data_IF_118566840069
#
_entry.id   IF_118566840069
#
_cell.length_a   1.000
_cell.length_b   1.000
_cell.length_c   1.000
_cell.angle_alpha   90.00
_cell.angle_beta   90.00
_cell.angle_gamma   90.00
#
_symmetry.space_group_name_H-M   'P 1'
#
loop_
_entity.id
_entity.type
_entity.pdbx_description
1 polymer ?
#
# COMPACT_ATOMS: atom_id res chain seq x y z
N UNK A 1 -3.65 -63.58 1.57
CA UNK A 1 -2.46 -62.05 1.93
C UNK A 1 -2.38 -61.60 0.47
N UNK A 2 -3.49 -61.25 -0.51
CA UNK A 2 -3.33 -60.33 -1.68
C UNK A 2 -4.24 -58.45 -1.39
N UNK A 3 -5.20 -59.03 -0.84
CA UNK A 3 -6.06 -57.75 0.03
C UNK A 3 -5.36 -56.61 0.70
N UNK A 4 -4.57 -57.45 1.50
CA UNK A 4 -3.86 -56.68 2.69
C UNK A 4 -2.63 -55.41 2.17
N UNK A 5 -2.04 -56.18 0.96
CA UNK A 5 -1.13 -55.44 0.45
C UNK A 5 -1.39 -53.90 -0.18
N UNK A 6 -2.59 -53.86 -1.15
CA UNK A 6 -3.25 -53.05 -1.73
C UNK A 6 -3.53 -51.78 -0.44
N UNK A 7 -3.94 -52.57 0.97
CA UNK A 7 -4.45 -51.32 1.31
C UNK A 7 -3.31 -50.59 2.31
N UNK A 8 -2.48 -51.19 2.50
CA UNK A 8 -0.84 -50.71 2.66
C UNK A 8 0.15 -49.54 1.88
N UNK A 9 -0.53 -49.71 0.14
CA UNK A 9 -0.23 -49.23 -0.56
C UNK A 9 -0.71 -47.64 -1.16
N UNK A 10 -2.29 -48.11 -0.22
CA UNK A 10 -2.77 -46.74 -1.01
C UNK A 10 -2.68 -45.82 0.40
N UNK A 11 -2.21 -46.07 1.68
CA UNK A 11 -1.77 -45.05 2.48
C UNK A 11 -0.78 -44.59 2.77
N UNK A 12 0.49 -45.12 2.11
CA UNK A 12 1.90 -44.49 1.71
C UNK A 12 1.64 -43.80 0.63
N UNK A 13 0.60 -43.23 -0.41
CA UNK A 13 0.55 -42.24 -1.30
C UNK A 13 0.00 -41.40 -0.69
N UNK A 14 -0.87 -41.29 0.01
CA UNK A 14 -1.58 -40.30 1.00
C UNK A 14 -0.56 -39.03 1.25
N UNK A 15 1.00 -39.95 1.96
CA UNK A 15 2.09 -39.29 2.77
C UNK A 15 2.98 -38.07 2.01
N UNK A 16 3.17 -39.09 0.71
CA UNK A 16 4.06 -38.48 -0.65
C UNK A 16 3.59 -37.02 -0.89
N UNK A 17 2.32 -36.40 -0.66
CA UNK A 17 1.65 -35.11 -0.87
C UNK A 17 2.03 -34.26 0.39
N UNK A 18 3.43 -34.75 1.03
CA UNK A 18 4.16 -33.47 2.05
C UNK A 18 3.91 -32.52 0.81
N UNK A 19 3.65 -31.04 0.76
CA UNK A 19 4.06 -30.16 0.52
C UNK A 19 5.72 -30.15 0.98
N UNK A 20 6.14 -30.17 0.05
CA UNK A 20 7.77 -29.68 0.03
C UNK A 20 7.87 -27.98 0.31
N UNK A 21 6.81 -27.59 1.50
CA UNK A 21 7.47 -26.11 2.01
C UNK A 21 8.73 -26.30 2.22
N UNK A 22 9.83 -26.34 1.47
CA UNK A 22 11.12 -26.51 1.96
C UNK A 22 11.51 -24.57 2.38
N UNK A 23 11.14 -24.75 3.67
CA UNK A 23 11.46 -23.34 4.16
C UNK A 23 11.36 -23.99 6.19
N UNK A 24 12.58 -24.50 6.31
CA UNK A 24 13.13 -24.56 6.99
C UNK A 24 14.31 -23.58 7.27
N UNK A 25 14.73 -22.76 6.74
CA UNK A 25 16.32 -22.15 7.57
C UNK A 25 15.85 -20.91 8.09
N UNK A 26 16.59 -20.54 8.96
CA UNK A 26 16.40 -19.30 9.76
C UNK A 26 15.95 -18.12 9.50
N UNK A 27 16.43 -17.96 8.07
CA UNK A 27 15.67 -17.04 7.09
C UNK A 27 14.82 -17.39 6.35
N UNK A 28 13.59 -17.20 6.98
CA UNK A 28 12.35 -17.16 6.50
C UNK A 28 12.20 -15.82 5.39
N UNK A 29 12.67 -15.50 4.51
CA UNK A 29 12.40 -14.38 3.75
C UNK A 29 11.29 -13.73 4.06
N UNK A 30 11.13 -12.11 4.76
CA UNK A 30 10.00 -11.87 5.04
C UNK A 30 9.22 -10.81 3.47
N UNK A 31 8.34 -11.65 2.79
CA UNK A 31 7.41 -11.46 1.81
C UNK A 31 6.31 -10.75 2.04
N UNK A 32 6.90 -9.52 1.36
CA UNK A 32 5.54 -8.44 1.12
C UNK A 32 4.42 -8.59 -0.10
N UNK A 33 3.79 -8.70 -0.14
CA UNK A 33 2.51 -8.77 -0.93
C UNK A 33 1.42 -8.11 -1.18
N UNK A 34 1.43 -7.06 -2.43
CA UNK A 34 -0.13 -6.58 -2.38
C UNK A 34 -0.35 -5.97 -3.35
N UNK A 35 -1.95 -6.36 -3.65
CA UNK A 35 -2.23 -6.54 -5.08
C UNK A 35 -2.46 -5.68 -5.91
N UNK A 36 -1.94 -5.81 -7.23
CA UNK A 36 -2.10 -4.43 -8.08
C UNK A 36 -3.02 -4.74 -8.85
N UNK A 37 -3.96 -3.47 -10.00
CA UNK A 37 -4.31 -3.64 -10.97
C UNK A 37 -4.10 -2.21 -11.67
N UNK A 38 -4.34 -1.93 -13.52
CA UNK A 38 -4.50 -1.21 -14.05
C UNK A 38 -5.16 -1.33 -14.98
N UNK A 39 -5.86 -0.06 -15.37
CA UNK A 39 -6.49 0.07 -16.84
C UNK A 39 -5.61 -0.40 -17.86
N UNK A 40 -5.91 -1.48 -18.48
CA UNK A 40 -5.00 -1.90 -20.07
C UNK A 40 -5.67 -0.93 -20.95
N UNK A 41 -6.80 0.11 -21.26
CA UNK A 41 -6.93 0.79 -21.95
C UNK A 41 -6.83 2.43 -20.91
N UNK A 42 -6.77 3.27 -21.77
CA UNK A 42 -6.88 4.87 -21.40
C UNK A 42 -8.79 4.99 -20.95
N UNK A 43 -8.87 5.57 -20.08
CA UNK A 43 -10.30 5.73 -20.16
C UNK A 43 -10.66 7.06 -21.46
N UNK A 44 -11.97 6.69 -22.23
CA UNK A 44 -12.11 7.83 -23.16
C UNK A 44 -12.42 9.34 -22.44
N UNK A 45 -11.39 10.08 -23.14
CA UNK A 45 -11.99 11.39 -22.38
C UNK A 45 -12.47 12.41 -24.00
N UNK A 46 -13.27 12.76 -23.46
CA UNK A 46 -14.15 13.94 -24.29
C UNK A 46 -13.55 15.26 -23.89
N UNK A 47 -12.26 15.60 -24.14
CA UNK A 47 -11.37 17.17 -24.15
C UNK A 47 -10.30 17.47 -25.31
N UNK A 48 -10.59 18.79 -25.59
CA UNK A 48 -9.63 19.28 -26.15
C UNK A 48 -7.99 19.26 -26.00
N UNK A 49 -7.21 19.11 -27.07
CA UNK A 49 -5.94 18.75 -26.79
C UNK A 49 -4.67 19.18 -26.15
N UNK A 50 -4.89 19.59 -24.81
CA UNK A 50 -4.08 20.47 -23.74
C UNK A 50 -3.57 19.36 -22.72
N UNK A 51 -4.77 18.68 -21.96
CA UNK A 51 -4.30 18.37 -20.82
C UNK A 51 -4.56 16.50 -20.49
N UNK A 52 -3.39 15.89 -22.62
CA UNK A 52 -3.84 14.51 -22.32
C UNK A 52 -2.59 14.12 -20.90
N UNK A 53 -3.16 13.47 -19.74
CA UNK A 53 -2.00 12.62 -18.79
C UNK A 53 -1.61 11.99 -20.01
N UNK A 54 -0.12 11.89 -19.94
CA UNK A 54 0.85 10.83 -20.61
C UNK A 54 0.64 9.18 -20.52
N UNK A 55 -0.23 8.51 -21.54
CA UNK A 55 -0.60 6.99 -21.68
C UNK A 55 1.27 6.32 -20.79
N UNK A 56 0.53 5.25 -20.19
CA UNK A 56 1.70 4.65 -19.48
C UNK A 56 0.99 3.30 -19.57
N UNK A 57 1.98 2.44 -20.27
CA UNK A 57 1.92 1.13 -21.10
C UNK A 57 1.59 0.38 -19.69
N UNK A 58 0.11 -0.56 -19.69
CA UNK A 58 0.23 -1.27 -18.45
C UNK A 58 1.07 -1.81 -18.04
N UNK A 59 2.12 -2.20 -18.43
CA UNK A 59 2.87 -3.38 -17.52
C UNK A 59 3.87 -1.95 -16.82
N UNK A 60 4.58 -0.60 -17.13
CA UNK A 60 5.32 0.18 -16.64
C UNK A 60 4.19 0.86 -15.56
N UNK A 61 2.63 0.76 -15.82
CA UNK A 61 2.02 1.52 -14.95
C UNK A 61 1.63 0.40 -12.97
N UNK A 62 1.69 -0.80 -13.45
CA UNK A 62 1.91 -1.77 -12.92
C UNK A 62 3.09 -1.86 -11.92
N UNK A 63 4.44 -1.98 -12.78
CA UNK A 63 5.60 -1.75 -11.87
C UNK A 63 5.83 -0.68 -11.36
N UNK A 64 5.22 0.82 -11.71
CA UNK A 64 5.03 1.87 -11.10
C UNK A 64 4.58 1.82 -9.60
N UNK A 65 3.01 1.33 -9.74
CA UNK A 65 2.00 1.10 -8.60
C UNK A 65 2.56 0.23 -7.98
N UNK A 66 3.35 -0.84 -8.27
CA UNK A 66 3.86 -1.86 -6.84
C UNK A 66 4.56 -1.52 -6.32
N UNK A 67 5.91 -0.41 -7.20
CA UNK A 67 6.68 -0.49 -6.16
C UNK A 67 6.51 0.90 -5.27
N UNK A 68 5.18 1.73 -5.58
CA UNK A 68 4.90 2.89 -4.47
C UNK A 68 4.39 1.55 -3.65
N UNK A 69 3.21 0.90 -3.78
CA UNK A 69 2.21 0.22 -2.44
C UNK A 69 3.46 -0.34 -1.76
N UNK A 70 4.75 -1.35 -2.44
CA UNK A 70 5.28 -2.26 -1.50
C UNK A 70 6.38 -1.19 -0.90
N UNK A 71 6.67 -0.15 -1.36
CA UNK A 71 7.40 0.97 -0.59
C UNK A 71 6.59 1.32 0.56
N UNK A 72 5.59 1.43 0.45
CA UNK A 72 4.69 1.52 1.85
C UNK A 72 4.64 0.51 2.49
N UNK A 73 4.58 -0.73 2.34
CA UNK A 73 4.13 -2.07 2.96
C UNK A 73 5.42 -1.89 3.79
N UNK A 74 6.79 -1.80 3.54
CA UNK A 74 7.95 -2.68 3.42
C UNK A 74 9.41 -1.26 4.22
N UNK A 75 8.79 0.03 3.84
CA UNK A 75 9.63 0.76 4.38
C UNK A 75 9.33 2.35 5.04
N UNK A 76 7.98 2.06 4.64
CA UNK A 76 6.61 3.24 5.59
C UNK A 76 7.02 4.46 4.34
N UNK A 77 6.00 5.51 4.78
CA UNK A 77 6.12 6.45 4.11
C UNK A 77 6.14 7.34 5.19
N UNK A 78 6.78 8.73 5.23
CA UNK A 78 7.38 10.16 5.71
C UNK A 78 5.78 11.08 5.37
N UNK A 79 5.63 11.84 6.24
CA UNK A 79 4.21 12.53 6.28
C UNK A 79 4.60 13.87 6.73
N UNK A 80 4.19 14.80 6.53
CA UNK A 80 4.07 16.08 6.78
C UNK A 80 2.50 16.94 6.91
N UNK A 81 1.84 17.11 7.69
CA UNK A 81 0.64 17.22 7.97
C UNK A 81 0.44 18.77 8.51
N UNK A 82 -0.19 19.71 8.16
CA UNK A 82 -0.52 20.96 8.24
C UNK A 82 -3.05 21.38 8.27
N UNK A 83 -2.77 20.92 9.58
CA UNK A 83 -4.27 21.36 9.40
C UNK A 83 -4.37 22.53 8.56
N UNK A 84 -6.27 22.56 8.31
CA UNK A 84 -6.71 23.31 8.12
C UNK A 84 -7.55 24.39 9.10
N UNK A 85 -6.96 25.89 9.24
CA UNK A 85 -7.65 26.64 10.34
C UNK A 85 -7.81 27.75 9.72
N UNK A 86 -9.40 27.82 9.46
CA UNK A 86 -9.90 29.22 9.06
C UNK A 86 -9.81 30.64 9.52
N UNK A 87 -9.94 30.70 10.98
CA UNK A 87 -9.22 31.70 12.01
C UNK A 87 -7.91 32.40 11.45
N UNK A 88 -6.70 31.34 11.43
CA UNK A 88 -5.68 31.84 10.89
C UNK A 88 -5.49 32.10 9.06
N UNK A 89 -6.41 31.88 8.04
CA UNK A 89 -6.38 31.52 7.02
C UNK A 89 -5.26 30.63 6.70
N UNK A 90 -4.83 29.34 7.31
CA UNK A 90 -4.62 28.47 6.52
C UNK A 90 -4.97 27.51 6.05
N UNK A 91 -4.79 27.44 4.55
CA UNK A 91 -5.21 26.07 4.11
C UNK A 91 -4.67 24.60 4.53
N UNK A 92 -5.44 23.38 4.27
CA UNK A 92 -4.98 22.39 4.54
C UNK A 92 -3.64 21.88 3.77
N UNK A 93 -2.50 21.23 4.17
CA UNK A 93 -1.21 20.57 3.44
C UNK A 93 -1.12 19.83 3.60
N UNK A 94 -1.05 18.71 3.22
CA UNK A 94 -0.67 17.04 3.12
C UNK A 94 0.39 16.95 2.06
N UNK A 95 1.48 16.39 2.69
CA UNK A 95 2.68 15.71 1.79
C UNK A 95 2.94 14.21 2.37
N UNK A 96 3.53 13.43 1.14
CA UNK A 96 3.40 11.94 2.06
C UNK A 96 4.72 11.47 0.76
N UNK A 97 5.81 11.44 1.39
CA UNK A 97 6.90 10.51 0.65
C UNK A 97 7.12 9.25 1.07
N UNK A 98 7.74 8.62 0.36
CA UNK A 98 8.25 7.29 0.35
C UNK A 98 9.38 7.15 1.03
N UNK A 99 9.79 6.57 1.91
CA UNK A 99 11.45 6.48 2.89
C UNK A 99 12.32 6.31 1.45
N UNK A 100 12.04 4.75 1.15
CA UNK A 100 12.72 4.28 -0.05
C UNK A 100 12.02 3.62 -1.07
N UNK A 101 12.13 3.69 -2.26
CA UNK A 101 11.60 2.82 -3.55
C UNK A 101 12.28 1.44 -4.17
N UNK A 102 11.71 0.18 -4.01
CA UNK A 102 11.98 -0.81 -4.34
C UNK A 102 12.75 -0.58 -5.97
N UNK A 103 14.00 -1.19 -6.53
CA UNK A 103 14.33 -1.40 -7.65
C UNK A 103 13.31 -2.26 -8.68
N UNK A 104 12.42 -1.70 -9.36
CA UNK A 104 11.36 -2.59 -9.94
C UNK A 104 11.46 -3.80 -10.11
N UNK A 105 12.97 -3.92 -10.78
CA UNK A 105 13.25 -5.48 -11.23
C UNK A 105 12.92 -6.46 -9.78
N UNK A 106 13.24 -6.17 -8.70
CA UNK A 106 13.30 -7.18 -7.30
C UNK A 106 11.84 -6.80 -7.33
N UNK A 107 10.94 -6.68 -7.94
CA UNK A 107 9.35 -7.14 -7.91
C UNK A 107 9.17 -8.28 -8.46
N UNK A 108 8.54 -9.15 -7.86
CA UNK A 108 8.41 -10.54 -8.79
C UNK A 108 6.48 -10.26 -8.93
N UNK A 109 5.92 -10.80 -10.39
CA UNK A 109 4.39 -10.24 -10.16
C UNK A 109 3.92 -12.20 -10.59
N UNK A 110 3.18 -12.43 -9.14
CA UNK A 110 2.16 -13.59 -9.19
C UNK A 110 0.79 -13.39 -10.05
N UNK A 111 0.43 -14.85 -10.26
CA UNK A 111 -1.33 -14.52 -10.56
C UNK A 111 -1.81 -13.02 -11.22
N UNK A 112 -0.97 -13.20 -12.81
CA UNK A 112 -1.34 -12.01 -13.58
C UNK A 112 -2.57 -12.26 -14.33
N UNK A 113 -3.49 -11.87 -14.26
CA UNK A 113 -5.23 -11.71 -14.39
C UNK A 113 -5.66 -10.67 -15.76
N UNK A 114 -5.82 -10.57 -16.93
CA UNK A 114 -6.22 -9.98 -17.63
C UNK A 114 -7.83 -10.09 -17.45
N UNK A 115 -8.57 -8.90 -17.50
CA UNK A 115 -9.91 -9.00 -16.96
C UNK A 115 -10.86 -7.92 -17.54
N UNK A 116 -10.70 -7.82 -18.81
CA UNK A 116 -10.79 -6.63 -19.33
C UNK A 116 -11.95 -6.10 -18.81
N UNK A 117 -11.92 -4.18 -18.13
CA UNK A 117 -10.89 -3.47 -18.64
C UNK A 117 -9.59 -3.27 -17.83
N UNK A 118 -9.32 -4.13 -17.14
CA UNK A 118 -8.40 -4.24 -15.56
C UNK A 118 -7.27 -5.58 -16.10
N UNK A 119 -5.86 -5.02 -15.73
CA UNK A 119 -4.88 -5.88 -15.65
C UNK A 119 -4.34 -6.14 -13.80
N UNK A 120 -5.12 -7.30 -13.46
CA UNK A 120 -5.03 -7.61 -12.20
C UNK A 120 -3.47 -8.19 -11.85
N UNK A 121 -2.53 -8.57 -10.52
CA UNK A 121 -1.51 -8.87 -10.53
C UNK A 121 -1.59 -9.20 -9.25
N UNK A 122 -0.56 -9.89 -8.24
CA UNK A 122 0.24 -9.68 -6.98
C UNK A 122 1.59 -9.22 -7.62
N UNK A 123 2.02 -8.16 -6.62
CA UNK A 123 3.17 -7.58 -6.66
C UNK A 123 4.10 -8.42 -5.46
N UNK A 124 5.13 -8.79 -5.34
CA UNK A 124 5.86 -9.72 -4.30
C UNK A 124 7.10 -8.58 -4.34
N UNK A 125 7.26 -8.67 -3.42
CA UNK A 125 8.44 -8.37 -2.59
C UNK A 125 9.48 -9.13 -1.60
N UNK A 126 10.71 -9.33 -1.08
CA UNK A 126 11.40 -9.63 -0.31
C UNK A 126 12.15 -9.15 0.03
N UNK A 127 11.59 -8.62 1.32
CA UNK A 127 12.59 -7.56 2.11
C UNK A 127 14.11 -8.25 2.27
N UNK A 128 15.01 -7.24 2.38
CA UNK A 128 16.25 -7.23 2.32
C UNK A 128 16.45 -7.69 3.56
N UNK A 129 18.04 -8.85 4.24
CA UNK A 129 17.98 -8.81 5.71
C UNK A 129 18.33 -7.66 6.42
N UNK A 130 19.07 -6.77 5.70
CA UNK A 130 19.36 -5.42 6.16
C UNK A 130 18.49 -4.93 7.20
N UNK A 131 17.36 -4.83 6.38
CA UNK A 131 15.80 -4.48 6.68
C UNK A 131 15.24 -4.62 7.36
N UNK A 132 14.95 -5.86 7.16
CA UNK A 132 14.38 -6.68 8.19
C UNK A 132 13.90 -6.44 10.06
N UNK A 133 14.89 -6.26 10.06
CA UNK A 133 14.76 -5.72 11.62
C UNK A 133 14.01 -4.31 11.65
N UNK A 134 13.82 -3.09 10.60
CA UNK A 134 13.41 -2.27 10.59
C UNK A 134 11.58 -2.93 10.62
N UNK A 135 11.63 -3.20 9.89
CA UNK A 135 10.48 -3.87 9.37
C UNK A 135 9.49 -4.31 10.84
N UNK A 136 10.46 -5.41 11.35
CA UNK A 136 9.95 -6.12 12.57
C UNK A 136 9.46 -5.30 13.80
N UNK A 137 10.40 -4.22 13.99
CA UNK A 137 9.74 -3.16 14.72
C UNK A 137 8.32 -2.32 14.44
N UNK A 138 8.44 -1.92 12.94
CA UNK A 138 7.26 -1.63 13.11
C UNK A 138 5.63 -2.30 13.25
N UNK A 139 6.13 -3.56 12.61
CA UNK A 139 5.10 -4.81 13.43
C UNK A 139 5.01 -5.07 14.97
N UNK A 140 5.61 -4.39 15.53
CA UNK A 140 5.59 -4.97 17.14
C UNK A 140 3.90 -4.10 17.85
N UNK A 141 3.60 -4.81 18.32
CA UNK A 141 2.26 -4.20 19.70
C UNK A 141 2.51 -2.38 19.47
N UNK A 142 3.54 -2.13 20.27
CA UNK A 142 3.82 -1.24 20.08
C UNK A 142 3.10 0.06 19.68
N UNK A 143 3.18 0.57 18.50
CA UNK A 143 2.19 0.76 17.04
C UNK A 143 1.15 0.90 17.11
N UNK A 144 0.60 2.18 17.17
CA UNK A 144 -1.35 2.53 17.05
C UNK A 144 -1.40 2.27 15.23
N UNK A 145 -2.60 1.58 15.59
CA UNK A 145 -3.56 1.27 13.91
C UNK A 145 -4.24 2.11 14.05
N UNK A 146 -4.09 2.63 12.66
CA UNK A 146 -5.21 3.74 12.01
C UNK A 146 -5.95 3.12 10.61
N UNK A 147 -6.62 3.30 10.46
CA UNK A 147 -7.41 3.54 9.28
C UNK A 147 -8.09 4.31 8.50
N UNK A 148 -7.60 4.50 7.00
CA UNK A 148 -8.37 5.82 6.39
C UNK A 148 -8.76 5.20 5.14
N UNK A 149 -9.49 6.12 4.62
CA UNK A 149 -10.40 5.85 3.35
C UNK A 149 -10.17 7.41 2.73
N UNK A 150 -9.86 6.98 1.01
CA UNK A 150 -9.66 8.08 -0.03
C UNK A 150 -9.96 7.72 -1.20
N UNK A 151 -10.05 8.88 -1.46
CA UNK A 151 -10.65 9.42 -3.19
C UNK A 151 -9.60 9.48 -4.21
N UNK A 152 -9.83 9.55 -5.35
CA UNK A 152 -8.81 10.18 -6.73
C UNK A 152 -9.54 10.21 -7.84
N UNK A 153 -9.37 11.03 -8.77
CA UNK A 153 -10.15 10.89 -9.84
C UNK A 153 -9.88 10.09 -10.79
N UNK A 154 -10.18 9.04 -11.40
CA UNK A 154 -10.45 7.78 -12.29
C UNK A 154 -9.66 8.42 -13.37
N UNK A 155 -10.32 9.80 -14.23
CA UNK A 155 -9.46 10.22 -15.61
C UNK A 155 -8.56 10.51 -15.51
N UNK A 156 -7.71 10.58 -14.30
CA UNK A 156 -6.25 10.89 -13.98
C UNK A 156 -5.38 9.34 -13.91
N UNK A 157 -5.83 8.63 -14.10
CA UNK A 157 -5.62 7.26 -14.10
C UNK A 157 -4.15 6.60 -13.06
N UNK A 158 -2.67 6.61 -13.42
CA UNK A 158 -2.11 6.22 -11.76
C UNK A 158 -2.27 7.32 -10.81
N UNK A 159 -2.10 9.00 -11.82
CA UNK A 159 -2.07 10.11 -10.81
C UNK A 159 -3.62 10.12 -9.46
N UNK A 160 -4.11 9.40 -9.90
CA UNK A 160 -6.34 9.62 -9.47
C UNK A 160 -5.50 8.28 -8.13
N UNK A 161 -5.09 7.19 -8.36
CA UNK A 161 -4.35 6.24 -7.80
C UNK A 161 -3.86 6.85 -6.76
N UNK A 162 -2.52 7.16 -6.68
CA UNK A 162 -2.05 8.09 -6.04
C UNK A 162 -2.48 9.02 -5.25
N UNK A 163 -3.57 9.73 -5.66
CA UNK A 163 -4.28 10.97 -5.10
C UNK A 163 -5.43 10.26 -3.99
N UNK A 164 -5.88 9.05 -4.45
CA UNK A 164 -6.61 7.95 -3.85
C UNK A 164 -6.08 7.68 -2.08
N UNK A 165 -4.76 7.22 -2.66
CA UNK A 165 -4.04 6.62 -1.29
C UNK A 165 -3.09 7.48 -0.59
N UNK A 166 -2.78 8.88 -1.20
CA UNK A 166 -2.71 10.48 0.04
C UNK A 166 -3.64 10.53 0.69
N UNK A 167 -4.64 10.62 0.21
CA UNK A 167 -6.42 11.29 0.70
C UNK A 167 -6.34 10.17 1.97
N UNK A 168 -5.99 9.06 1.86
CA UNK A 168 -6.35 7.74 2.60
C UNK A 168 -5.84 8.13 3.73
N UNK A 169 -4.71 7.90 3.25
CA UNK A 169 -3.41 8.20 4.65
C UNK A 169 -3.62 9.90 5.31
N UNK A 170 -3.66 10.86 4.68
CA UNK A 170 -4.12 12.33 4.85
C UNK A 170 -5.31 11.86 6.03
N UNK A 171 -6.56 11.64 5.66
CA UNK A 171 -8.02 11.39 6.50
C UNK A 171 -7.07 10.23 7.67
N UNK A 172 -7.10 8.85 7.25
CA UNK A 172 -6.31 8.67 8.51
C UNK A 172 -5.57 9.15 9.74
N UNK A 173 -4.40 9.75 9.24
CA UNK A 173 -3.58 10.70 10.53
C UNK A 173 -4.62 12.14 10.99
N UNK A 174 -5.42 12.51 9.81
CA UNK A 174 -6.05 13.61 10.86
C UNK A 174 -7.12 12.90 11.46
N UNK A 175 -7.65 12.13 11.30
CA UNK A 175 -8.59 11.68 12.32
C UNK A 175 -8.11 11.36 13.47
N UNK A 176 -6.67 9.99 13.37
CA UNK A 176 -6.13 10.12 14.88
C UNK A 176 -5.80 11.78 15.49
N UNK A 177 -5.06 12.33 14.54
CA UNK A 177 -4.65 13.42 15.58
C UNK A 177 -5.74 14.08 16.21
N UNK A 178 -7.20 14.33 15.43
CA UNK A 178 -7.91 15.47 16.18
C UNK A 178 -8.63 14.46 17.54
N UNK A 179 -8.13 13.19 17.66
CA UNK A 179 -8.47 11.96 18.82
C UNK A 179 -8.00 12.41 19.95
N UNK A 180 -6.71 13.30 19.89
CA UNK A 180 -5.98 13.59 21.27
C UNK A 180 -5.47 15.15 21.23
N UNK A 181 -5.81 15.33 20.23
CA UNK A 181 -5.52 17.17 20.20
C UNK A 181 -6.31 17.99 20.22
N UNK A 182 -6.50 18.77 21.54
CA UNK A 182 -7.40 19.67 21.66
C UNK A 182 -7.07 20.78 21.42
N UNK A 183 -6.52 21.80 20.52
CA UNK A 183 -5.98 22.66 19.73
C UNK A 183 -5.48 22.24 18.56
N UNK A 184 -5.89 22.82 17.39
CA UNK A 184 -5.51 22.35 16.08
C UNK A 184 -3.57 22.74 15.76
N UNK A 185 -2.78 22.10 15.91
CA UNK A 185 -1.25 22.23 15.41
C UNK A 185 -1.15 22.71 14.13
N UNK A 186 0.28 23.59 14.47
CA UNK A 186 0.72 24.33 13.15
C UNK A 186 1.13 23.11 11.79
N UNK A 187 1.70 22.01 12.24
CA UNK A 187 2.74 21.18 11.50
C UNK A 187 2.52 19.71 12.25
N UNK A 188 2.17 18.31 11.98
CA UNK A 188 2.38 17.20 12.32
C UNK A 188 3.51 16.27 11.88
N UNK A 189 4.09 16.00 12.06
CA UNK A 189 5.31 15.55 11.25
C UNK A 189 5.28 13.55 12.02
N UNK A 190 5.68 12.94 10.81
CA UNK A 190 5.85 11.32 11.08
C UNK A 190 5.93 10.39 9.93
N UNK A 191 5.83 9.16 10.51
CA UNK A 191 5.56 8.10 9.48
C UNK A 191 4.46 7.27 9.59
N UNK A 192 4.22 6.85 8.51
CA UNK A 192 3.32 5.51 8.39
C UNK A 192 3.69 4.31 7.61
N UNK A 193 3.36 2.98 7.89
CA UNK A 193 4.01 1.87 7.21
C UNK A 193 2.13 1.03 7.06
N UNK A 194 1.94 0.76 5.67
CA UNK A 194 0.70 0.15 5.81
C UNK A 194 0.94 -1.52 6.02
N UNK A 195 0.06 -1.72 7.12
CA UNK A 195 -0.03 -2.44 7.74
C UNK A 195 -0.05 -3.97 6.95
N UNK A 196 -1.28 -3.49 6.24
CA UNK A 196 -2.28 -4.73 5.42
C UNK A 196 -2.16 -4.62 3.90
N UNK A 197 -2.82 -5.71 3.11
CA UNK A 197 -2.81 -5.06 1.44
C UNK A 197 -4.19 -4.26 1.51
N UNK A 198 -3.49 -3.19 0.90
CA UNK A 198 -4.34 -2.01 0.64
C UNK A 198 -5.48 -2.53 -0.59
N UNK A 199 -6.70 -2.32 -0.14
CA UNK A 199 -7.71 -2.14 -1.22
C UNK A 199 -8.24 -1.21 -2.04
N UNK A 200 -8.23 -1.10 -3.69
CA UNK A 200 -8.19 -0.18 -4.16
C UNK A 200 -9.38 -0.74 -5.34
N UNK A 201 -10.51 0.00 -5.77
CA UNK A 201 -11.98 -0.42 -6.29
C UNK A 201 -12.69 1.49 -7.06
N UNK A 202 -13.15 0.61 -7.99
CA UNK A 202 -13.64 2.14 -8.40
C UNK A 202 -14.95 2.25 -8.24
N UNK A 203 -15.94 3.43 -7.55
CA UNK A 203 -16.99 3.39 -7.07
C UNK A 203 -17.36 4.82 -7.94
N UNK A 204 -18.49 5.08 -8.52
CA UNK A 204 -19.01 6.63 -8.49
C UNK A 204 -17.82 7.38 -9.59
N UNK A 205 -17.36 6.59 -10.30
CA UNK A 205 -16.08 7.09 -11.53
C UNK A 205 -15.04 8.16 -10.66
N UNK A 206 -15.20 7.79 -9.08
CA UNK A 206 -13.75 7.66 -8.04
C UNK A 206 -13.16 6.45 -8.12
N UNK A 207 -11.39 6.48 -8.04
CA UNK A 207 -10.47 5.63 -7.37
C UNK A 207 -10.98 5.44 -5.81
N UNK A 208 -11.33 4.63 -5.29
CA UNK A 208 -11.29 4.93 -3.70
C UNK A 208 -9.99 3.51 -3.40
N UNK A 209 -9.81 4.71 -2.28
CA UNK A 209 -8.63 3.12 -1.18
C UNK A 209 -8.87 3.42 0.35
N UNK A 210 -8.90 2.14 0.45
CA UNK A 210 -8.95 1.98 1.70
C UNK A 210 -7.66 1.52 2.42
N UNK A 211 -7.02 2.33 3.42
CA UNK A 211 -6.04 1.53 3.90
C UNK A 211 -5.61 1.72 5.53
N UNK A 212 -5.19 -0.10 5.97
CA UNK A 212 -4.94 0.42 7.91
C UNK A 212 -2.93 0.36 7.96
N UNK A 213 -2.96 1.27 8.53
CA UNK A 213 -2.11 1.75 8.55
C UNK A 213 -1.00 1.57 9.78
N UNK A 214 0.33 1.28 10.66
CA UNK A 214 0.86 1.62 11.56
C UNK A 214 1.44 3.26 11.71
N UNK A 215 1.21 3.88 12.61
CA UNK A 215 1.35 4.86 12.80
C UNK A 215 2.81 5.51 13.90
N UNK A 216 3.49 6.36 13.93
CA UNK A 216 4.43 6.75 14.57
C UNK A 216 4.71 8.61 14.29
N UNK A 217 4.11 9.21 15.27
CA UNK A 217 4.02 10.87 15.55
C UNK A 217 5.92 10.90 15.94
N UNK A 218 6.59 11.87 14.87
CA UNK A 218 7.48 12.08 15.19
C UNK A 218 8.09 13.79 15.99
N UNK A 219 7.01 14.21 15.44
CA UNK A 219 7.23 16.17 16.32
C UNK A 219 5.47 16.71 16.32
N UNK A 220 5.14 17.27 16.68
CA UNK A 220 3.57 17.95 17.08
C UNK A 220 4.05 19.71 17.08
N UNK A 221 4.21 20.09 15.74
CA UNK A 221 4.47 21.77 15.65
C UNK A 221 3.36 22.89 16.38
N UNK A 222 3.21 23.03 17.39
CA UNK A 222 2.07 23.87 18.20
C UNK A 222 1.87 25.17 17.45
N UNK A 223 1.21 26.20 18.03
CA UNK A 223 1.50 27.77 17.10
C UNK A 223 1.80 28.30 18.45
N UNK A 224 2.79 29.09 18.26
CA UNK A 224 3.89 29.66 19.17
C UNK A 224 3.23 31.21 20.55
N UNK A 225 2.15 31.12 19.48
CA UNK A 225 1.67 33.08 19.88
C UNK A 225 0.16 32.99 19.88
N UNK A 226 -0.29 33.61 21.32
CA UNK A 226 -1.79 33.82 21.41
C UNK A 226 -2.55 34.73 20.88
#
# INVERSE_FOLDING_TARGET
MRKFIAGVLFFVSFYIYADIYSGSSESDALIVRAPVWVFVEEAPKVSDDEDKAKFIPPKEALLELSSYIISGMTYGLKFSYTPSDKKRNVKEYFELESVFKPDPQNIRFTDVRVKYPYCYSWAEYGIPESYAGHFKLWTKNSHKTIKGRGHGDRFEELAGVYAAYTDAVKNAVRDYARGFLKNKPKEIKGAVLIKSPPRLFVESGFFKAELELYIQIDEIIKYTVF
#
